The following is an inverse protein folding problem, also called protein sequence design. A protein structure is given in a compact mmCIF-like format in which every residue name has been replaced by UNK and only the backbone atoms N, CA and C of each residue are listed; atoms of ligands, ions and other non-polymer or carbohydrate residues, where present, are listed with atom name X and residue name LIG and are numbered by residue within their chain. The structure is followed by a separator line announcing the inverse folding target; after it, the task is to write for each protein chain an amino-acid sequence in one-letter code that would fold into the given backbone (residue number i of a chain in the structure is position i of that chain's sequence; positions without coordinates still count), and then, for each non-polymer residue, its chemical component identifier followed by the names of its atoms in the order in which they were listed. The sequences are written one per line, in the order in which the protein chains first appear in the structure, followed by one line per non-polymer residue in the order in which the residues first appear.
data_IF_186519757883
#
_entry.id   IF_186519757883
#
_cell.length_a   1.000
_cell.length_b   1.000
_cell.length_c   1.000
_cell.angle_alpha   90.00
_cell.angle_beta   90.00
_cell.angle_gamma   90.00
#
_symmetry.space_group_name_H-M   'P 1'
#
loop_
_entity.id
_entity.type
_entity.pdbx_description
1 polymer ?
#
# COMPACT_ATOMS: atom_id res chain seq x y z
N UNK A 1 2.37 -12.62 32.95
CA UNK A 1 1.21 -13.20 31.74
C UNK A 1 1.18 -15.11 31.87
N UNK A 2 0.29 -14.76 31.92
CA UNK A 2 -0.09 -16.60 32.14
C UNK A 2 -0.93 -17.06 30.56
N UNK A 3 0.18 -17.17 29.73
CA UNK A 3 -0.15 -17.85 28.45
C UNK A 3 -0.58 -19.15 28.22
N UNK A 4 -1.41 -19.90 29.43
CA UNK A 4 -2.12 -21.25 29.61
C UNK A 4 -3.35 -21.01 28.89
N UNK A 5 -3.99 -19.98 29.42
CA UNK A 5 -5.26 -19.68 28.91
C UNK A 5 -5.51 -19.08 27.43
N UNK A 6 -4.60 -18.97 26.12
CA UNK A 6 -4.56 -18.88 25.30
C UNK A 6 -4.19 -19.36 24.21
N UNK A 7 -5.69 -20.13 23.46
CA UNK A 7 -5.21 -21.09 22.47
C UNK A 7 -4.48 -20.38 21.74
N UNK A 8 -4.29 -19.35 20.94
CA UNK A 8 -3.46 -18.80 20.06
C UNK A 8 -2.74 -17.41 20.36
N UNK A 9 -1.31 -17.27 19.93
CA UNK A 9 -0.85 -16.09 20.20
C UNK A 9 -0.60 -15.70 18.92
N UNK A 10 -0.78 -14.24 18.50
CA UNK A 10 -0.70 -13.15 17.11
C UNK A 10 0.37 -12.32 17.44
N UNK A 11 1.35 -12.64 16.81
CA UNK A 11 2.57 -11.57 16.53
C UNK A 11 2.93 -10.49 15.83
N UNK A 12 2.54 -9.30 16.17
CA UNK A 12 1.99 -8.46 15.51
C UNK A 12 0.61 -7.52 15.24
N UNK A 13 0.14 -6.41 16.21
CA UNK A 13 -1.19 -5.44 15.58
C UNK A 13 -1.62 -4.99 14.67
N UNK A 14 -1.05 -5.06 13.30
CA UNK A 14 -1.62 -4.75 12.25
C UNK A 14 -2.08 -5.12 11.43
N UNK A 15 -2.81 -5.03 10.75
CA UNK A 15 -4.68 -5.24 9.54
C UNK A 15 -4.35 -7.03 10.05
N UNK A 16 -3.09 -7.53 9.66
CA UNK A 16 -2.96 -8.63 9.41
C UNK A 16 -3.47 -9.65 10.73
N UNK A 17 -2.79 -9.18 11.67
CA UNK A 17 -2.86 -9.67 12.98
C UNK A 17 -4.53 -9.45 13.83
N UNK A 18 -4.56 -8.28 13.65
CA UNK A 18 -6.11 -7.68 14.04
C UNK A 18 -7.19 -8.55 13.61
N UNK A 19 -7.24 -8.84 12.31
CA UNK A 19 -8.19 -9.26 11.15
C UNK A 19 -8.30 -10.76 11.65
N UNK A 20 -7.24 -11.24 12.17
CA UNK A 20 -7.04 -12.58 12.31
C UNK A 20 -7.32 -13.28 13.85
N UNK A 21 -7.39 -12.15 14.58
CA UNK A 21 -7.47 -12.25 16.14
C UNK A 21 -9.37 -12.08 16.26
N UNK A 22 -9.67 -10.86 15.29
CA UNK A 22 -11.44 -10.51 15.16
C UNK A 22 -11.87 -11.70 14.55
N UNK A 23 -11.28 -12.56 13.41
CA UNK A 23 -12.03 -13.46 13.12
C UNK A 23 -11.90 -15.08 14.05
N UNK A 24 -10.74 -15.27 14.39
CA UNK A 24 -11.01 -16.39 15.41
C UNK A 24 -11.93 -16.34 16.64
N UNK A 25 -12.18 -15.08 17.39
CA UNK A 25 -12.75 -14.95 18.63
C UNK A 25 -14.13 -14.74 18.28
N UNK A 26 -14.39 -14.24 17.17
CA UNK A 26 -15.87 -14.66 16.76
C UNK A 26 -16.11 -15.80 15.97
N UNK A 27 -15.25 -16.46 14.95
CA UNK A 27 -16.07 -17.29 14.28
C UNK A 27 -15.38 -18.93 14.81
N UNK A 28 -14.40 -18.83 16.26
CA UNK A 28 -14.14 -19.71 16.67
C UNK A 28 -14.64 -19.59 18.34
N UNK A 29 -14.47 -18.69 18.63
CA UNK A 29 -14.90 -18.15 20.33
C UNK A 29 -13.81 -18.92 20.80
N UNK A 30 -12.67 -18.94 20.27
CA UNK A 30 -11.25 -19.21 21.07
C UNK A 30 -10.69 -18.18 21.31
N UNK A 31 -9.72 -18.58 23.05
CA UNK A 31 -9.08 -16.89 23.41
C UNK A 31 -8.05 -16.74 22.72
N UNK A 32 -7.50 -15.55 22.57
CA UNK A 32 -6.75 -14.89 21.43
C UNK A 32 -5.61 -13.86 22.06
N UNK A 33 -4.52 -14.12 22.18
CA UNK A 33 -3.10 -13.15 23.02
C UNK A 33 -2.77 -12.46 21.60
N UNK A 34 -2.56 -11.26 21.34
CA UNK A 34 -2.02 -10.16 20.67
C UNK A 34 -0.86 -9.50 21.24
N UNK A 35 0.25 -10.06 20.15
CA UNK A 35 1.59 -8.97 21.12
C UNK A 35 1.78 -8.45 20.37
N UNK A 36 2.32 -6.89 20.71
CA UNK A 36 2.76 -5.61 19.32
C UNK A 36 4.15 -5.42 20.18
N UNK A 37 5.43 -5.10 19.29
CA UNK A 37 6.55 -4.56 20.06
C UNK A 37 6.59 -3.09 20.24
N UNK A 38 5.90 -2.39 19.36
CA UNK A 38 5.74 -0.70 19.32
C UNK A 38 4.63 -0.98 20.57
N UNK A 39 4.57 0.71 21.02
CA UNK A 39 3.43 1.14 21.54
C UNK A 39 2.36 1.31 21.27
N UNK A 40 1.91 0.94 20.08
CA UNK A 40 0.59 1.30 19.56
C UNK A 40 0.06 0.25 18.79
N UNK A 41 -1.33 -0.22 18.28
CA UNK A 41 -1.68 -0.71 17.71
C UNK A 41 -1.39 -0.47 16.17
N UNK A 42 -2.39 -1.44 15.46
CA UNK A 42 -2.73 -0.58 13.77
C UNK A 42 -0.94 -0.93 12.63
N UNK A 43 -0.02 -1.23 13.57
CA UNK A 43 1.10 -1.50 12.11
C UNK A 43 1.79 -0.30 11.71
N UNK A 44 1.72 -0.30 10.37
CA UNK A 44 2.38 0.71 9.31
C UNK A 44 1.07 1.46 9.19
N UNK A 45 0.38 1.07 9.48
CA UNK A 45 -1.48 1.65 9.10
C UNK A 45 -1.71 2.96 10.51
N UNK A 46 -1.05 3.20 11.43
CA UNK A 46 -1.16 3.31 12.46
C UNK A 46 -1.52 4.82 12.61
N UNK A 47 -2.32 5.48 12.90
CA UNK A 47 -2.66 7.04 12.37
C UNK A 47 -3.01 7.95 13.99
N UNK A 48 -2.71 8.93 14.26
CA UNK A 48 -3.12 9.54 15.37
C UNK A 48 -3.70 11.19 14.75
N UNK A 49 -3.94 11.88 15.99
CA UNK A 49 -4.40 13.20 15.41
C UNK A 49 -3.08 14.05 16.41
N UNK A 50 -2.75 14.94 15.65
CA UNK A 50 -1.78 16.07 16.00
C UNK A 50 -2.78 16.98 17.24
N UNK A 51 -1.96 16.84 18.27
CA UNK A 51 -2.76 17.33 19.51
C UNK A 51 -2.91 19.24 19.35
N UNK A 52 -1.76 20.16 18.70
CA UNK A 52 -1.63 21.16 17.99
C UNK A 52 -3.10 21.80 17.30
N UNK A 53 -2.66 20.76 15.89
CA UNK A 53 -3.47 20.81 14.35
C UNK A 53 -4.53 20.75 14.88
N UNK A 54 -5.08 19.27 15.58
CA UNK A 54 -6.07 18.34 15.48
C UNK A 54 -6.42 17.70 14.13
N UNK A 55 -5.30 17.79 13.22
CA UNK A 55 -5.05 17.37 11.55
C UNK A 55 -4.69 15.60 12.08
N UNK A 56 -5.16 14.70 11.33
CA UNK A 56 -4.93 13.40 11.81
C UNK A 56 -3.84 13.23 10.73
N UNK A 57 -3.35 12.21 11.11
CA UNK A 57 -1.80 12.14 9.90
C UNK A 57 -1.43 10.72 10.20
N UNK A 58 -0.93 9.90 9.41
CA UNK A 58 -0.70 8.57 8.86
C UNK A 58 1.24 8.71 9.72
N UNK A 59 1.52 7.81 10.75
CA UNK A 59 3.13 8.07 11.24
C UNK A 59 4.01 7.63 10.35
N UNK A 60 3.42 6.29 9.04
CA UNK A 60 4.59 6.18 8.74
C UNK A 60 3.93 6.14 7.25
N UNK A 61 3.92 7.05 6.64
CA UNK A 61 3.20 7.49 5.14
C UNK A 61 1.95 6.90 4.95
N UNK A 62 1.50 7.63 3.81
CA UNK A 62 0.41 7.71 3.54
C UNK A 62 0.04 6.08 3.19
N UNK A 63 -1.30 5.69 3.70
CA UNK A 63 -2.23 4.60 3.45
C UNK A 63 -3.41 5.20 2.77
N UNK A 64 -3.93 4.29 1.80
CA UNK A 64 -5.55 4.76 1.55
C UNK A 64 -6.08 3.44 1.50
N UNK A 65 -7.02 3.03 1.75
CA UNK A 65 -7.92 1.81 2.17
C UNK A 65 -8.10 2.46 0.22
N UNK A 66 -7.86 0.77 -0.60
CA UNK A 66 -8.53 0.50 -1.83
C UNK A 66 -8.84 -1.58 -2.19
N UNK A 67 -10.07 -1.33 -2.53
CA UNK A 67 -10.12 -3.15 -3.18
C UNK A 67 -11.09 -3.20 -3.86
N UNK A 68 -10.62 -4.04 -4.83
CA UNK A 68 -12.56 -4.46 -6.04
C UNK A 68 -12.86 -5.85 -5.40
N UNK A 69 -12.83 -6.20 -4.10
CA UNK A 69 -13.31 -7.02 -3.30
C UNK A 69 -14.48 -6.80 -2.42
N UNK A 70 -15.61 -7.61 -3.10
CA UNK A 70 -16.56 -6.38 -2.53
C UNK A 70 -16.69 -7.50 -0.98
N UNK A 71 -16.53 -8.68 -0.77
CA UNK A 71 -16.00 -9.16 0.57
C UNK A 71 -15.34 -8.51 1.50
N UNK A 72 -13.95 -7.66 1.08
CA UNK A 72 -13.06 -7.15 2.20
C UNK A 72 -13.75 -6.02 2.37
N UNK A 73 -14.95 -5.12 1.19
CA UNK A 73 -15.52 -4.03 1.74
C UNK A 73 -16.09 -3.95 2.52
N UNK A 74 -17.07 -5.06 2.29
CA UNK A 74 -18.19 -5.17 3.42
C UNK A 74 -17.62 -5.52 4.67
N UNK A 75 -16.65 -6.50 4.48
CA UNK A 75 -15.61 -6.67 6.31
C UNK A 75 -15.76 -5.47 7.05
N UNK A 76 -14.58 -4.34 6.22
CA UNK A 76 -13.93 -3.60 6.87
C UNK A 76 -14.86 -2.44 7.04
N UNK A 77 -15.89 -2.38 6.44
CA UNK A 77 -17.16 -1.27 6.61
C UNK A 77 -17.61 -1.81 7.65
N UNK A 78 -17.66 -2.62 8.74
CA UNK A 78 -18.31 -3.27 9.91
C UNK A 78 -17.42 -2.17 11.19
N UNK A 79 -15.68 -2.10 10.85
CA UNK A 79 -15.04 -0.89 11.75
C UNK A 79 -15.42 0.22 11.79
N UNK A 80 -15.21 0.86 10.37
CA UNK A 80 -15.14 2.33 10.19
C UNK A 80 -16.14 2.38 8.86
N UNK A 81 -16.45 3.48 8.08
CA UNK A 81 -16.80 4.26 7.41
C UNK A 81 -15.58 5.12 6.70
N UNK A 82 -15.76 5.36 5.44
CA UNK A 82 -14.76 5.71 4.35
C UNK A 82 -15.42 7.28 3.68
N UNK A 83 -14.23 8.00 3.64
CA UNK A 83 -15.10 9.06 3.08
C UNK A 83 -14.46 9.77 1.61
N UNK A 84 -14.83 8.37 0.54
CA UNK A 84 -14.98 8.50 -0.62
C UNK A 84 -13.53 9.18 -1.23
N UNK A 85 -12.12 9.27 -0.71
CA UNK A 85 -11.22 9.91 -1.13
C UNK A 85 -10.70 9.12 -2.24
N UNK A 86 -10.18 9.92 -3.69
CA UNK A 86 -9.94 8.97 -4.73
C UNK A 86 -8.23 9.75 -4.66
N UNK A 87 -7.81 8.78 -4.37
CA UNK A 87 -5.68 9.35 -5.11
C UNK A 87 -5.43 9.14 -5.84
N UNK A 88 -4.91 10.61 -6.32
CA UNK A 88 -4.21 11.21 -7.51
C UNK A 88 -3.09 11.81 -7.18
N UNK A 89 -1.85 11.62 -8.22
CA UNK A 89 -0.59 11.56 -7.86
C UNK A 89 -0.14 12.82 -8.95
N UNK A 90 0.41 13.82 -8.52
CA UNK A 90 1.19 14.46 -9.20
C UNK A 90 2.66 14.84 -9.17
N UNK A 91 3.72 14.70 -10.43
CA UNK A 91 4.75 14.46 -10.13
C UNK A 91 5.23 16.14 -10.88
N UNK A 92 6.24 16.67 -10.51
CA UNK A 92 6.85 17.71 -10.52
C UNK A 92 7.80 17.53 -11.87
N UNK A 93 7.74 18.02 -12.96
CA UNK A 93 9.11 18.11 -13.82
C UNK A 93 9.36 19.43 -14.49
N UNK A 94 10.65 19.96 -14.33
CA UNK A 94 11.11 21.01 -15.22
C UNK A 94 9.82 22.29 -14.84
N UNK A 95 9.56 22.75 -13.74
CA UNK A 95 8.86 23.66 -13.52
C UNK A 95 7.53 23.32 -14.02
N UNK A 96 7.09 22.24 -14.39
CA UNK A 96 5.67 22.08 -14.21
C UNK A 96 5.29 20.77 -13.78
N UNK A 97 3.83 20.87 -13.88
CA UNK A 97 3.43 19.79 -13.28
C UNK A 97 2.43 19.07 -14.04
N UNK A 98 2.27 17.62 -13.79
CA UNK A 98 1.68 16.50 -14.62
C UNK A 98 1.03 15.49 -14.11
N UNK A 99 0.34 15.13 -14.06
CA UNK A 99 -0.99 13.75 -13.65
C UNK A 99 -0.20 12.28 -13.78
N UNK A 100 -0.40 11.90 -12.63
CA UNK A 100 0.32 10.57 -12.67
C UNK A 100 -0.65 9.66 -12.48
N UNK A 101 -0.67 8.41 -12.10
CA UNK A 101 -0.40 7.50 -13.55
C UNK A 101 0.21 7.98 -15.01
N UNK A 102 0.90 7.99 -16.13
CA UNK A 102 1.19 8.77 -17.23
C UNK A 102 -0.04 8.04 -18.24
N UNK A 103 -0.77 9.29 -18.23
CA UNK A 103 -2.27 9.44 -18.85
C UNK A 103 -2.00 9.85 -20.30
N UNK A 104 -3.44 10.20 -20.87
CA UNK A 104 -3.10 11.11 -22.11
C UNK A 104 -3.23 12.46 -22.13
N UNK A 105 -3.39 13.11 -21.01
CA UNK A 105 -3.37 14.56 -20.25
C UNK A 105 -1.68 14.72 -20.52
N UNK A 106 -1.14 13.65 -19.31
CA UNK A 106 0.67 13.82 -19.17
C UNK A 106 1.17 13.47 -20.56
N UNK A 107 0.90 12.90 -21.55
CA UNK A 107 1.70 12.97 -22.64
C UNK A 107 1.39 13.84 -23.60
N UNK A 108 -0.09 14.71 -23.94
CA UNK A 108 0.01 15.18 -24.53
C UNK A 108 0.37 16.79 -23.80
N UNK A 109 0.11 17.10 -22.62
CA UNK A 109 1.48 17.98 -22.00
C UNK A 109 2.30 18.22 -21.86
N UNK A 110 3.46 17.02 -21.87
CA UNK A 110 4.76 16.37 -21.79
C UNK A 110 5.25 16.76 -23.45
N UNK A 111 4.39 16.26 -24.59
CA UNK A 111 5.05 16.10 -25.90
C UNK A 111 4.65 17.83 -26.91
N UNK A 112 3.95 18.29 -25.88
CA UNK A 112 3.10 19.66 -26.51
C UNK A 112 2.36 18.79 -27.58
N UNK A 113 1.48 17.49 -27.49
CA UNK A 113 0.77 17.27 -28.45
C UNK A 113 -0.90 17.29 -28.35
N UNK A 114 -1.56 17.19 -29.34
CA UNK A 114 -3.01 16.92 -29.14
C UNK A 114 -3.42 15.79 -29.40
N UNK A 115 -3.63 14.51 -28.75
CA UNK A 115 -3.50 13.40 -29.20
C UNK A 115 -4.92 12.75 -28.60
N UNK A 116 -5.53 11.79 -30.05
CA UNK A 116 -6.80 11.26 -29.18
C UNK A 116 -7.07 10.14 -28.21
N UNK A 117 -7.63 9.31 -27.64
CA UNK A 117 -6.96 8.18 -27.07
C UNK A 117 -6.70 6.77 -28.06
N UNK A 118 -7.29 6.77 -29.41
CA UNK A 118 -6.99 6.33 -30.27
C UNK A 118 -5.60 6.05 -30.75
N UNK A 119 -5.38 7.27 -30.56
CA UNK A 119 -3.85 7.73 -31.73
C UNK A 119 -2.92 7.35 -30.49
N UNK A 120 -3.02 7.20 -28.75
CA UNK A 120 -1.87 6.88 -27.84
C UNK A 120 -0.96 6.01 -27.65
N UNK A 121 -1.70 4.83 -28.62
CA UNK A 121 -0.77 3.55 -28.34
C UNK A 121 -0.36 3.46 -30.00
N UNK A 122 -0.11 4.21 -30.77
CA UNK A 122 0.68 3.90 -32.34
C UNK A 122 2.34 5.17 -31.56
N UNK A 123 1.67 6.56 -31.37
CA UNK A 123 2.70 6.84 -30.63
C UNK A 123 3.41 6.94 -29.72
N UNK A 124 2.84 5.63 -28.78
CA UNK A 124 3.75 5.50 -27.63
C UNK A 124 4.73 4.18 -28.00
N UNK A 125 4.22 3.22 -28.89
CA UNK A 125 4.82 2.56 -30.04
C UNK A 125 5.75 3.43 -30.67
N UNK A 126 5.61 4.72 -31.02
CA UNK A 126 6.85 4.93 -31.66
C UNK A 126 7.99 5.47 -31.19
N UNK A 127 7.55 5.71 -30.03
CA UNK A 127 8.57 6.19 -28.97
C UNK A 127 9.47 5.29 -28.51
N UNK A 128 8.73 4.06 -28.24
CA UNK A 128 9.79 2.63 -28.19
C UNK A 128 10.05 2.61 -28.90
N UNK A 129 9.81 2.00 -30.04
CA UNK A 129 10.53 1.49 -31.23
C UNK A 129 11.89 1.91 -31.66
N UNK A 130 11.79 3.48 -31.37
CA UNK A 130 13.63 4.00 -31.36
C UNK A 130 14.40 3.83 -30.64
N UNK A 131 13.92 3.60 -28.89
CA UNK A 131 15.44 2.94 -28.74
C UNK A 131 15.59 1.30 -29.05
N UNK A 132 14.89 0.02 -29.84
CA UNK A 132 15.40 -1.29 -29.95
C UNK A 132 15.95 -2.15 -28.98
N UNK A 133 14.75 -1.64 -28.27
CA UNK A 133 15.58 -2.85 -26.68
C UNK A 133 14.06 -4.24 -27.23
N UNK A 134 14.93 -5.36 -27.22
CA UNK A 134 14.35 -6.58 -27.68
C UNK A 134 14.38 -7.30 -27.02
N UNK A 135 15.05 -7.26 -25.42
CA UNK A 135 15.48 -8.27 -24.55
C UNK A 135 15.72 -7.39 -23.10
N UNK A 136 14.84 -6.54 -23.14
CA UNK A 136 15.39 -5.54 -21.54
C UNK A 136 15.16 -6.83 -20.01
N UNK A 137 16.35 -6.48 -19.79
CA UNK A 137 17.62 -7.02 -18.87
C UNK A 137 17.41 -6.38 -17.15
N UNK A 138 17.32 -4.74 -17.46
CA UNK A 138 17.91 -3.99 -16.46
C UNK A 138 15.76 -3.72 -16.21
N UNK A 139 15.96 -2.92 -15.02
CA UNK A 139 14.75 -2.24 -14.66
C UNK A 139 14.19 -0.55 -15.49
N UNK A 140 15.56 -0.13 -15.74
CA UNK A 140 15.80 0.65 -17.27
C UNK A 140 15.17 0.40 -18.86
N UNK A 141 15.95 -0.27 -18.86
CA UNK A 141 15.28 -1.24 -20.31
C UNK A 141 14.24 -1.87 -20.39
N UNK A 142 13.68 -2.07 -19.15
CA UNK A 142 11.92 -3.04 -19.33
C UNK A 142 10.94 -1.39 -18.84
N UNK A 143 11.79 -0.21 -18.49
CA UNK A 143 10.65 0.88 -18.11
C UNK A 143 10.61 1.46 -19.57
N UNK A 144 11.96 1.83 -20.26
CA UNK A 144 12.14 2.46 -21.66
C UNK A 144 11.31 1.42 -22.30
N UNK A 145 10.81 0.45 -22.67
CA UNK A 145 10.58 -0.57 -23.56
C UNK A 145 8.97 -0.28 -23.34
N UNK A 146 8.61 0.11 -22.02
CA UNK A 146 7.19 0.39 -22.30
C UNK A 146 6.28 1.73 -22.42
N UNK A 147 7.41 2.89 -22.25
CA UNK A 147 7.06 4.40 -22.20
C UNK A 147 7.84 5.09 -23.40
N UNK A 148 9.18 4.53 -23.41
CA UNK A 148 10.44 5.19 -23.86
C UNK A 148 11.04 6.09 -23.15
N UNK A 149 12.16 6.50 -23.65
CA UNK A 149 13.17 7.29 -23.59
C UNK A 149 12.82 8.06 -22.21
N UNK A 150 12.45 9.38 -23.28
CA UNK A 150 11.92 10.46 -22.55
C UNK A 150 11.25 10.53 -21.14
N UNK A 151 9.87 9.61 -21.28
CA UNK A 151 9.11 9.67 -20.43
C UNK A 151 9.55 8.63 -19.07
N UNK A 152 10.53 8.13 -19.63
CA UNK A 152 11.27 7.48 -18.61
C UNK A 152 12.04 8.26 -17.29
N UNK A 153 12.71 8.83 -18.37
CA UNK A 153 13.52 9.93 -17.47
C UNK A 153 12.98 11.17 -17.24
N UNK A 154 11.85 11.48 -17.48
CA UNK A 154 10.98 12.08 -16.68
C UNK A 154 10.47 11.96 -15.45
N UNK A 155 9.88 10.60 -15.40
CA UNK A 155 8.73 10.38 -14.76
C UNK A 155 9.34 8.74 -13.62
N UNK A 156 10.18 8.21 -14.05
CA UNK A 156 10.28 7.04 -13.68
C UNK A 156 11.67 7.11 -13.01
N UNK A 157 13.04 7.44 -13.96
CA UNK A 157 14.45 6.89 -13.18
C UNK A 157 14.49 7.75 -11.97
N UNK A 158 14.03 8.76 -11.88
CA UNK A 158 13.97 9.84 -10.67
C UNK A 158 13.81 9.53 -9.39
N UNK A 159 12.30 9.28 -9.17
CA UNK A 159 12.09 7.94 -8.18
C UNK A 159 12.12 7.01 -8.13
N UNK A 160 12.96 6.00 -9.24
CA UNK A 160 13.31 4.80 -8.86
C UNK A 160 14.95 5.02 -8.02
N UNK A 161 15.82 5.89 -8.39
CA UNK A 161 16.98 6.10 -7.59
C UNK A 161 16.56 6.66 -6.14
N UNK A 162 15.82 7.54 -6.19
CA UNK A 162 15.19 7.68 -5.03
C UNK A 162 14.64 6.70 -4.04
N UNK A 163 13.51 5.79 -4.26
CA UNK A 163 13.34 4.86 -3.85
C UNK A 163 14.18 3.37 -3.36
N UNK A 164 14.92 3.24 -4.56
CA UNK A 164 16.07 2.20 -4.24
C UNK A 164 17.08 2.60 -3.87
N UNK A 165 17.73 3.53 -3.92
CA UNK A 165 19.30 4.08 -3.53
C UNK A 165 20.62 3.20 -4.59
N UNK A 166 19.90 3.27 -5.95
CA UNK A 166 20.50 2.72 -7.06
C UNK A 166 20.34 2.77 -8.24
N UNK A 167 21.03 2.52 -8.92
CA UNK A 167 21.02 2.83 -10.40
C UNK A 167 20.20 1.67 -11.10
N UNK A 168 18.47 2.68 -11.54
CA UNK A 168 17.58 1.81 -12.44
C UNK A 168 18.48 0.65 -13.21
N UNK A 169 19.88 0.82 -13.77
CA UNK A 169 20.54 0.07 -14.71
C UNK A 169 20.89 -1.38 -14.02
N UNK A 170 21.23 -1.30 -12.23
CA UNK A 170 21.41 -2.38 -11.87
C UNK A 170 20.37 -3.43 -11.28
N UNK A 171 19.18 -2.35 -11.70
CA UNK A 171 18.21 -3.34 -10.64
C UNK A 171 17.49 -3.94 -11.76
N UNK A 172 16.97 -5.29 -11.52
CA UNK A 172 16.33 -6.01 -12.62
C UNK A 172 14.89 -5.86 -13.06
N UNK A 173 14.92 -6.16 -14.36
CA UNK A 173 13.64 -5.89 -14.84
C UNK A 173 11.99 -6.59 -14.27
N UNK A 174 12.35 -7.10 -13.66
CA UNK A 174 11.20 -7.87 -12.63
C UNK A 174 10.66 -7.12 -11.63
N UNK A 175 11.44 -6.07 -11.72
CA UNK A 175 10.79 -4.81 -10.47
C UNK A 175 9.73 -4.10 -11.36
N UNK A 176 9.62 -4.17 -12.62
CA UNK A 176 8.82 -3.20 -13.24
C UNK A 176 8.52 -3.96 -13.95
N UNK A 177 6.83 -4.55 -13.87
CA UNK A 177 6.69 -5.89 -14.76
C UNK A 177 5.12 -4.71 -15.15
N UNK A 178 4.71 -3.83 -14.73
CA UNK A 178 3.85 -2.87 -15.24
C UNK A 178 3.91 -1.79 -15.12
N UNK A 179 4.03 -0.74 -15.91
CA UNK A 179 3.32 0.79 -15.91
C UNK A 179 1.87 1.13 -16.06
N UNK A 180 1.37 1.43 -15.04
CA UNK A 180 0.02 1.85 -15.73
C UNK A 180 0.37 3.18 -16.77
N UNK A 181 0.24 2.85 -18.17
CA UNK A 181 -0.13 4.08 -19.25
C UNK A 181 -1.32 3.62 -19.57
N UNK A 182 -2.07 5.12 -18.91
CA UNK A 182 -3.50 5.10 -19.79
C UNK A 182 -3.71 5.85 -20.91
N UNK A 183 -4.64 5.37 -21.48
CA UNK A 183 -4.95 6.38 -23.19
C UNK A 183 -6.04 6.76 -23.14
N UNK A 184 -6.37 7.58 -21.63
CA UNK A 184 -7.16 8.88 -21.63
C UNK A 184 -7.03 9.45 -20.75
N UNK A 185 -8.17 10.23 -19.93
CA UNK A 185 -8.04 10.92 -18.85
C UNK A 185 -8.18 10.89 -17.57
N UNK A 186 -8.26 9.34 -17.58
CA UNK A 186 -8.36 8.83 -15.60
C UNK A 186 -7.24 8.81 -15.09
N UNK A 187 -6.93 10.29 -14.30
CA UNK A 187 -6.19 10.52 -13.42
C UNK A 187 -6.44 9.79 -12.00
N UNK A 188 -7.26 8.61 -11.37
CA UNK A 188 -7.06 8.20 -10.88
C UNK A 188 -5.87 7.00 -10.38
N UNK A 189 -5.61 7.04 -9.49
CA UNK A 189 -4.14 6.32 -8.82
C UNK A 189 -4.54 4.43 -9.13
N UNK A 190 -5.55 4.01 -8.84
CA UNK A 190 -6.48 3.10 -8.48
C UNK A 190 -6.80 2.73 -9.19
N UNK A 191 -6.85 1.73 -9.81
CA UNK A 191 -8.39 1.39 -10.58
C UNK A 191 -9.43 0.30 -9.70
N UNK A 192 -9.30 0.36 -8.64
CA UNK A 192 -9.88 -0.37 -7.45
C UNK A 192 -11.61 0.21 -7.36
N UNK A 193 -12.76 0.19 -7.43
CA UNK A 193 -14.07 0.02 -7.45
C UNK A 193 -14.09 1.10 -6.12
N UNK A 194 -13.62 0.38 -4.71
CA UNK A 194 -13.59 0.85 -3.65
C UNK A 194 -12.57 1.41 -3.20
N UNK A 195 -12.35 2.83 -2.88
CA UNK A 195 -11.44 3.24 -2.20
C UNK A 195 -11.69 4.72 -0.96
N UNK A 196 -10.90 5.18 -0.48
CA UNK A 196 -10.81 6.33 0.44
C UNK A 196 -9.70 6.10 1.81
N UNK A 197 -10.13 7.02 3.25
CA UNK A 197 -9.54 7.22 3.83
C UNK A 197 -10.66 7.19 5.17
N UNK A 198 -10.64 6.36 5.55
CA UNK A 198 -11.00 6.31 7.29
C UNK A 198 -11.50 7.36 7.89
N UNK A 199 -13.02 7.34 8.39
CA UNK A 199 -13.46 8.96 8.35
C UNK A 199 -13.07 9.15 9.83
N UNK A 200 -12.90 7.80 10.44
CA UNK A 200 -12.37 7.98 12.19
C UNK A 200 -11.04 7.85 11.79
N UNK A 201 -10.12 7.60 11.16
CA UNK A 201 -8.38 7.53 11.26
C UNK A 201 -8.82 5.71 11.42
N UNK A 202 -7.21 5.13 11.10
CA UNK A 202 -7.45 3.63 10.80
C UNK A 202 -7.26 3.50 12.43
N UNK A 203 -6.49 4.20 13.44
CA UNK A 203 -6.29 3.84 14.63
C UNK A 203 -7.47 2.91 15.23
N UNK A 204 -8.60 3.76 14.57
CA UNK A 204 -9.99 3.39 15.54
C UNK A 204 -10.63 2.12 14.85
N UNK A 205 -10.43 1.66 13.83
CA UNK A 205 -10.16 0.79 13.42
C UNK A 205 -9.77 -0.67 14.17
N UNK A 206 -8.72 -0.36 14.20
CA UNK A 206 -8.04 -1.71 15.10
C UNK A 206 -8.76 -1.52 16.65
N UNK A 207 -8.62 -0.28 17.68
CA UNK A 207 -9.37 -0.70 18.81
C UNK A 207 -10.95 -1.80 18.20
N UNK A 208 -11.42 -1.22 17.50
CA UNK A 208 -12.58 -1.91 17.49
C UNK A 208 -12.56 -3.21 16.96
N UNK A 209 -11.77 -3.79 16.14
CA UNK A 209 -11.43 -5.00 15.99
C UNK A 209 -10.96 -5.70 17.00
N UNK A 210 -10.29 -5.55 17.82
CA UNK A 210 -9.49 -5.95 19.24
C UNK A 210 -10.55 -5.78 20.68
N UNK A 211 -11.33 -4.90 20.13
CA UNK A 211 -12.55 -5.04 21.09
C UNK A 211 -13.62 -6.14 21.58
N UNK A 212 -12.64 -7.22 22.12
CA UNK A 212 -13.75 -8.54 22.11
C UNK A 212 -13.12 -8.95 23.26
N UNK A 213 -14.03 -9.74 23.80
CA UNK A 213 -14.19 -10.40 25.18
C UNK A 213 -13.01 -11.58 25.14
N UNK A 214 -12.56 -11.85 24.19
CA UNK A 214 -11.74 -13.44 24.04
C UNK A 214 -10.64 -12.68 23.42
N UNK A 215 -10.28 -11.48 22.96
CA UNK A 215 -8.79 -10.83 22.63
C UNK A 215 -8.71 -9.93 23.93
N UNK A 216 -7.04 -10.34 24.26
CA UNK A 216 -6.00 -9.41 24.90
C UNK A 216 -4.81 -8.92 24.21
N UNK A 217 -4.78 -8.51 24.24
CA UNK A 217 -3.63 -7.43 23.62
C UNK A 217 -2.93 -6.64 24.40
N UNK A 218 -1.29 -7.24 24.46
CA UNK A 218 0.30 -6.45 25.16
C UNK A 218 0.92 -5.58 23.82
N UNK A 219 1.18 -3.79 24.26
CA UNK A 219 1.98 -3.50 23.70
C UNK A 219 3.54 -3.38 24.37
N UNK A 220 4.06 -3.12 23.50
CA UNK A 220 5.78 -3.17 24.23
C UNK A 220 6.26 -4.44 24.54
N UNK A 221 5.54 -5.06 24.43
CA UNK A 221 6.22 -6.83 24.14
C UNK A 221 6.95 -7.50 23.07
N UNK A 222 7.98 -7.52 22.89
CA UNK A 222 8.70 -8.22 22.01
C UNK A 222 8.31 -9.69 21.89
N UNK A 223 8.17 -10.50 21.18
CA UNK A 223 8.07 -12.21 21.19
C UNK A 223 9.59 -12.43 21.31
N UNK A 224 10.57 -12.14 20.71
CA UNK A 224 12.06 -13.30 21.24
C UNK A 224 11.99 -13.25 22.78
N UNK A 225 11.48 -12.49 23.75
CA UNK A 225 11.71 -12.31 24.65
C UNK A 225 11.13 -13.54 25.66
N UNK A 226 9.76 -13.17 25.03
CA UNK A 226 8.14 -13.94 25.61
C UNK A 226 8.46 -15.62 25.50
N UNK A 227 8.90 -15.57 23.97
CA UNK A 227 9.37 -16.88 23.28
C UNK A 227 9.18 -17.97 24.27
N UNK A 228 10.24 -18.09 25.19
CA UNK A 228 10.72 -19.05 26.10
C UNK A 228 10.13 -19.97 27.03
N UNK A 229 8.64 -18.58 27.43
CA UNK A 229 7.36 -19.17 28.45
C UNK A 229 6.36 -19.51 27.60
N UNK A 230 6.09 -19.46 25.96
CA UNK A 230 4.95 -19.51 25.50
C UNK A 230 4.95 -21.46 25.64
N UNK A 231 3.58 -22.10 26.00
CA UNK A 231 3.21 -23.26 26.14
C UNK A 231 2.99 -23.80 24.45
N UNK A 232 3.52 -24.95 25.00
CA UNK A 232 3.48 -25.94 23.07
C UNK A 232 2.30 -26.00 22.62
N UNK A 233 0.98 -25.71 23.65
CA UNK A 233 -0.38 -26.08 23.40
C UNK A 233 -1.01 -25.04 22.77
N UNK A 234 -0.28 -23.31 22.80
CA UNK A 234 -0.69 -22.46 22.18
C UNK A 234 -0.02 -22.32 21.14
N UNK A 235 -0.81 -22.12 19.70
CA UNK A 235 -0.40 -21.58 18.47
C UNK A 235 -0.23 -20.34 18.59
N UNK A 236 0.97 -20.49 17.87
CA UNK A 236 2.05 -19.10 17.58
C UNK A 236 1.64 -18.92 16.19
N UNK A 237 0.95 -17.63 15.61
CA UNK A 237 0.80 -17.10 14.50
C UNK A 237 2.23 -15.57 14.40
N UNK A 238 2.93 -15.80 13.33
CA UNK A 238 4.07 -14.69 13.40
C UNK A 238 3.72 -14.00 11.90
N UNK A 239 3.50 -12.77 12.37
CA UNK A 239 2.91 -11.93 10.94
C UNK A 239 3.68 -10.45 10.91
N UNK A 240 4.83 -10.71 11.60
CA UNK A 240 6.13 -9.78 11.33
C UNK A 240 6.96 -10.38 10.39
N UNK A 241 7.28 -8.85 9.47
CA UNK A 241 8.39 -9.05 8.19
C UNK A 241 10.08 -8.52 9.30
#
# INVERSE_FOLDING_TARGET
MDFSIFRYLIVGAGFFGSVLAERIANDRDEPVLVIEKRDHIGGNCYSQVDPETEIEYHRYGTHIFHTSKQKVWEYINRFTSFNGYRHQVLASYQNRVYQMPINLETINSFFGLNLRPFEVGDFLKSEVEKENITNPKSLEDKAVSLVGRKLYEAFIKGYTIKQWQKDPRELPASIIQRLPVRKNYDENYYFDQWQGIPSSGYSEIFKKMLNHRKIEFHLKTDFFVIKPYIPKSCHVIYSCC
#
